data_IF_806698635764
#
_entry.id   IF_806698635764
#
_cell.length_a   1.000
_cell.length_b   1.000
_cell.length_c   1.000
_cell.angle_alpha   90.00
_cell.angle_beta   90.00
_cell.angle_gamma   90.00
#
_symmetry.space_group_name_H-M   'P 1'
#
loop_
_entity.id
_entity.type
_entity.pdbx_description
1 polymer ?
#
# COMPACT_ATOMS: atom_id res chain seq x y z
N UNK A 1 17.27 -20.59 -2.30
CA UNK A 1 16.24 -22.01 -3.10
C UNK A 1 15.49 -21.19 -4.04
N UNK A 2 14.60 -20.29 -4.32
CA UNK A 2 14.40 -20.03 -5.59
C UNK A 2 15.05 -19.93 -6.59
N UNK A 3 16.27 -19.65 -6.71
CA UNK A 3 17.37 -19.99 -7.55
C UNK A 3 17.35 -21.50 -8.33
N UNK A 4 17.07 -22.45 -7.31
CA UNK A 4 17.13 -24.07 -7.60
C UNK A 4 15.52 -24.71 -8.19
N UNK A 5 14.82 -23.27 -8.18
CA UNK A 5 13.68 -23.71 -9.36
C UNK A 5 13.56 -23.42 -10.64
N UNK A 6 14.50 -23.02 -11.17
CA UNK A 6 14.99 -22.81 -12.23
C UNK A 6 16.19 -23.71 -12.97
N UNK A 7 16.56 -25.01 -12.17
CA UNK A 7 17.29 -25.97 -12.48
C UNK A 7 17.02 -27.54 -12.97
N UNK A 8 17.03 -27.76 -13.84
CA UNK A 8 16.69 -29.08 -14.10
C UNK A 8 17.22 -30.26 -13.50
N UNK A 9 16.30 -31.35 -12.64
CA UNK A 9 17.14 -32.01 -12.07
C UNK A 9 17.53 -33.06 -13.07
N UNK A 10 18.41 -33.45 -12.25
CA UNK A 10 19.11 -34.50 -13.25
C UNK A 10 19.36 -35.90 -13.46
N UNK A 11 18.07 -35.98 -13.59
CA UNK A 11 17.52 -37.83 -13.94
C UNK A 11 16.45 -37.42 -14.94
N UNK A 12 15.60 -36.27 -15.45
CA UNK A 12 14.73 -36.22 -16.15
C UNK A 12 15.20 -36.68 -17.60
N UNK A 13 15.69 -37.69 -18.00
CA UNK A 13 15.92 -38.70 -19.29
C UNK A 13 14.73 -39.17 -20.15
N UNK A 14 14.11 -39.59 -18.63
CA UNK A 14 12.85 -40.07 -19.14
C UNK A 14 11.41 -39.18 -19.40
N UNK A 15 11.58 -38.26 -19.61
CA UNK A 15 10.64 -36.84 -19.14
C UNK A 15 10.99 -36.01 -20.68
N UNK A 16 11.78 -36.29 -21.22
CA UNK A 16 11.51 -34.78 -22.65
C UNK A 16 10.48 -35.37 -23.77
N UNK A 17 9.73 -35.89 -23.14
CA UNK A 17 8.71 -36.04 -24.36
C UNK A 17 6.99 -35.52 -23.72
N UNK A 18 7.42 -34.99 -22.51
CA UNK A 18 5.88 -34.99 -21.95
C UNK A 18 6.20 -33.04 -21.84
N UNK A 19 4.83 -32.46 -21.88
CA UNK A 19 5.40 -30.51 -22.03
C UNK A 19 5.93 -30.26 -20.26
N UNK A 20 6.47 -29.37 -20.21
CA UNK A 20 7.00 -29.11 -19.11
C UNK A 20 6.00 -28.63 -17.86
N UNK A 21 6.61 -29.60 -16.89
CA UNK A 21 5.17 -29.35 -15.62
C UNK A 21 5.47 -27.75 -15.33
N UNK A 22 4.87 -26.72 -15.06
CA UNK A 22 5.17 -25.44 -14.38
C UNK A 22 5.43 -25.59 -12.80
N UNK A 23 4.40 -26.49 -12.00
CA UNK A 23 5.36 -26.74 -10.74
C UNK A 23 6.59 -27.06 -10.52
N UNK A 24 7.38 -27.93 -12.07
CA UNK A 24 8.61 -28.70 -11.47
C UNK A 24 10.01 -27.69 -12.36
N UNK A 25 9.22 -26.99 -13.21
CA UNK A 25 10.51 -26.14 -13.92
C UNK A 25 9.70 -24.97 -14.26
N UNK A 26 10.15 -23.83 -13.51
CA UNK A 26 9.87 -22.25 -13.57
C UNK A 26 11.59 -21.65 -14.50
N UNK A 27 10.36 -20.99 -15.74
CA UNK A 27 12.03 -20.16 -16.29
C UNK A 27 12.62 -19.15 -15.14
N UNK A 28 13.91 -18.95 -15.47
CA UNK A 28 14.94 -17.93 -14.98
C UNK A 28 14.06 -15.77 -14.63
N UNK A 29 13.10 -15.67 -15.74
CA UNK A 29 12.30 -14.89 -15.57
C UNK A 29 11.64 -14.93 -14.55
N UNK A 30 10.20 -15.91 -14.44
CA UNK A 30 9.93 -16.65 -13.30
C UNK A 30 10.42 -15.76 -12.01
N UNK A 31 11.38 -16.51 -11.50
CA UNK A 31 12.44 -16.81 -10.66
C UNK A 31 12.45 -15.10 -10.16
N UNK A 32 13.16 -14.57 -11.23
CA UNK A 32 13.81 -13.19 -10.71
C UNK A 32 12.30 -11.83 -10.59
N UNK A 33 11.02 -12.57 -11.25
CA UNK A 33 10.12 -11.45 -10.69
C UNK A 33 9.73 -11.85 -9.33
N UNK A 34 9.30 -13.14 -8.77
CA UNK A 34 9.29 -13.69 -7.81
C UNK A 34 10.30 -12.93 -6.96
N UNK A 35 11.79 -13.16 -7.00
CA UNK A 35 12.58 -12.73 -6.25
C UNK A 35 12.68 -10.96 -5.85
N UNK A 36 11.71 -10.48 -6.96
CA UNK A 36 12.20 -8.97 -6.82
C UNK A 36 10.60 -8.11 -6.30
N UNK A 37 9.86 -9.08 -5.94
CA UNK A 37 8.38 -9.09 -5.29
C UNK A 37 8.92 -9.33 -3.75
N UNK A 38 9.43 -10.31 -3.52
CA UNK A 38 10.11 -10.30 -2.02
C UNK A 38 10.86 -9.54 -1.64
N UNK A 39 11.76 -8.92 -2.53
CA UNK A 39 12.40 -7.87 -1.78
C UNK A 39 12.09 -6.23 -1.64
N UNK A 40 10.11 -6.12 -2.65
CA UNK A 40 9.73 -5.27 -1.82
C UNK A 40 8.73 -5.48 -0.33
N UNK A 41 8.17 -6.82 0.18
CA UNK A 41 7.44 -7.34 0.83
C UNK A 41 8.36 -6.52 1.91
N UNK A 42 9.35 -6.35 2.85
CA UNK A 42 9.76 -5.38 3.67
C UNK A 42 9.04 -3.88 3.71
N UNK A 43 8.95 -3.14 2.37
CA UNK A 43 8.55 -1.96 2.62
C UNK A 43 6.88 -2.29 2.36
N UNK A 44 6.26 -3.33 1.60
CA UNK A 44 4.77 -3.62 2.12
C UNK A 44 4.21 -3.75 3.34
N UNK A 45 5.30 -4.42 4.08
CA UNK A 45 4.99 -4.66 5.61
C UNK A 45 5.27 -3.53 6.30
N UNK A 46 5.47 -2.08 6.18
CA UNK A 46 5.68 -1.50 6.70
C UNK A 46 4.49 -0.53 6.63
N UNK A 47 3.72 -0.38 5.58
CA UNK A 47 2.24 0.04 5.00
C UNK A 47 1.36 -0.58 6.17
N UNK A 48 1.49 -2.19 7.07
CA UNK A 48 0.77 -2.57 7.96
C UNK A 48 0.84 -0.94 9.09
N UNK A 49 1.74 -0.59 9.58
CA UNK A 49 1.79 0.31 10.62
C UNK A 49 0.65 1.48 10.22
N UNK A 50 0.98 1.99 9.29
CA UNK A 50 -0.20 3.29 8.56
C UNK A 50 -1.63 2.95 8.77
N UNK A 51 -2.03 1.36 8.02
CA UNK A 51 -2.97 1.12 7.63
C UNK A 51 -3.83 0.74 9.39
N UNK A 52 -2.77 0.72 10.61
CA UNK A 52 -3.65 0.29 11.80
C UNK A 52 -3.63 1.36 12.35
N UNK A 53 -2.76 2.57 12.25
CA UNK A 53 -2.80 4.03 13.20
C UNK A 53 -4.10 4.71 12.59
N UNK A 54 -4.32 3.97 10.92
CA UNK A 54 -5.43 5.13 10.18
C UNK A 54 -6.84 4.46 11.13
N UNK A 55 -6.36 3.25 11.23
CA UNK A 55 -8.03 2.28 11.41
C UNK A 55 -8.29 2.42 13.17
N UNK A 56 -7.15 2.89 14.07
CA UNK A 56 -7.41 3.33 15.52
C UNK A 56 -7.76 4.52 15.23
N UNK A 57 -7.48 5.69 14.46
CA UNK A 57 -7.40 7.13 14.48
C UNK A 57 -9.12 6.99 14.39
N UNK A 58 -9.71 6.58 13.15
CA UNK A 58 -11.28 6.21 12.36
C UNK A 58 -12.10 6.06 13.74
N UNK A 59 -11.83 4.76 14.55
CA UNK A 59 -12.39 4.13 15.72
C UNK A 59 -12.74 5.43 16.94
N UNK A 60 -11.40 5.43 17.44
CA UNK A 60 -11.27 6.30 18.55
C UNK A 60 -11.32 7.59 18.31
N UNK A 61 -11.38 8.51 17.08
CA UNK A 61 -12.09 9.30 16.98
C UNK A 61 -13.35 9.48 17.23
N UNK A 62 -14.38 8.26 16.62
CA UNK A 62 -15.58 8.29 17.07
C UNK A 62 -16.27 8.35 18.29
N UNK A 63 -15.35 7.52 19.34
CA UNK A 63 -15.52 7.37 20.31
C UNK A 63 -15.52 8.77 21.15
N UNK A 64 -14.34 8.58 21.10
CA UNK A 64 -13.85 10.66 21.32
C UNK A 64 -15.04 11.66 21.35
N UNK A 65 -15.46 11.50 20.31
CA UNK A 65 -16.50 12.45 19.00
C UNK A 65 -17.67 12.22 20.43
N UNK A 66 -18.27 11.20 20.49
CA UNK A 66 -19.06 10.85 21.30
C UNK A 66 -19.31 11.38 22.39
N UNK A 67 -18.22 11.16 23.51
CA UNK A 67 -18.36 11.73 24.73
C UNK A 67 -17.93 13.47 24.97
N UNK A 68 -17.64 13.87 23.58
CA UNK A 68 -17.60 15.62 23.27
C UNK A 68 -19.22 16.39 23.36
N UNK A 69 -18.57 17.16 23.87
CA UNK A 69 -20.25 18.26 23.75
C UNK A 69 -20.07 18.59 22.36
N UNK A 70 -21.36 18.21 21.76
CA UNK A 70 -21.87 17.87 20.32
C UNK A 70 -23.44 18.96 19.34
N UNK A 71 -23.55 19.71 20.31
CA UNK A 71 -25.17 20.98 20.21
C UNK A 71 -24.51 21.66 19.73
N UNK A 72 -25.30 21.90 18.30
CA UNK A 72 -25.10 23.35 18.08
C UNK A 72 -26.68 23.64 17.99
N UNK A 73 -26.57 24.97 19.05
CA UNK A 73 -28.33 25.12 19.17
C UNK A 73 -29.09 23.78 19.56
N UNK A 74 -30.31 23.69 19.16
CA UNK A 74 -30.95 22.38 18.92
C UNK A 74 -30.78 21.14 17.93
N UNK A 75 -29.24 21.19 17.30
CA UNK A 75 -29.29 20.17 16.56
C UNK A 75 -27.62 19.26 17.24
N UNK A 76 -27.77 18.18 17.00
CA UNK A 76 -26.20 16.88 17.78
C UNK A 76 -25.58 16.55 16.83
N UNK A 77 -25.01 16.76 16.12
CA UNK A 77 -23.45 16.46 15.68
C UNK A 77 -23.78 15.78 14.18
N UNK A 78 -24.16 14.08 14.01
CA UNK A 78 -23.55 13.13 14.55
C UNK A 78 -22.31 12.82 15.01
N UNK A 79 -21.74 11.89 15.74
CA UNK A 79 -20.84 11.70 16.07
C UNK A 79 -19.48 11.02 14.91
N UNK A 80 -19.73 9.81 14.21
CA UNK A 80 -19.39 9.55 12.93
C UNK A 80 -19.21 10.77 11.99
N UNK A 81 -19.95 11.64 12.02
CA UNK A 81 -20.01 13.00 11.23
C UNK A 81 -18.61 13.67 10.94
N UNK A 82 -17.75 13.66 12.12
CA UNK A 82 -16.52 14.18 12.26
C UNK A 82 -15.34 13.54 11.16
N UNK A 83 -15.45 12.23 10.73
CA UNK A 83 -14.72 11.45 9.71
C UNK A 83 -14.57 12.72 8.32
N UNK A 84 -15.71 14.01 7.94
CA UNK A 84 -15.62 14.51 7.18
C UNK A 84 -14.65 15.85 7.42
N UNK A 85 -14.15 16.28 8.41
CA UNK A 85 -12.99 16.79 8.78
C UNK A 85 -11.18 16.68 8.39
N UNK A 86 -11.72 15.64 8.55
CA UNK A 86 -10.31 14.02 7.75
C UNK A 86 -10.36 14.20 5.95
N UNK A 87 -11.47 13.83 5.66
CA UNK A 87 -11.16 13.70 4.43
C UNK A 87 -11.04 14.95 3.78
N UNK A 88 -11.79 16.23 4.01
CA UNK A 88 -11.19 17.74 4.39
C UNK A 88 -10.21 17.57 3.87
N UNK A 89 -9.09 17.66 5.68
CA UNK A 89 -7.64 17.14 5.42
C UNK A 89 -7.07 16.87 4.45
N UNK A 90 -7.71 15.53 3.79
CA UNK A 90 -6.88 15.29 3.05
C UNK A 90 -6.88 15.83 1.52
N UNK A 91 -8.04 16.51 0.74
CA UNK A 91 -8.54 17.06 -0.27
C UNK A 91 -7.96 18.40 -0.19
N UNK A 92 -7.22 19.29 0.74
CA UNK A 92 -6.31 20.12 1.30
C UNK A 92 -5.17 19.98 1.38
N UNK A 93 -4.49 19.04 1.43
CA UNK A 93 -3.44 18.23 1.33
C UNK A 93 -3.16 18.25 0.02
N UNK A 94 -3.99 17.55 -0.50
CA UNK A 94 -3.74 17.09 -2.20
C UNK A 94 -3.71 18.78 -2.88
N UNK A 95 -4.33 19.30 -2.76
CA UNK A 95 -4.68 20.89 -3.15
C UNK A 95 -3.47 21.62 -3.32
N UNK A 96 -2.73 21.36 -1.76
CA UNK A 96 -1.54 22.26 -1.25
C UNK A 96 -0.59 21.34 -2.15
N UNK A 97 -0.16 20.19 -2.04
CA UNK A 97 0.63 19.74 -2.77
C UNK A 97 0.67 19.53 -4.44
N UNK A 98 -0.80 19.51 -4.83
CA UNK A 98 -0.75 19.54 -6.43
C UNK A 98 -0.11 21.37 -6.68
N UNK A 99 -0.78 22.43 -6.14
CA UNK A 99 -0.80 23.86 -6.04
C UNK A 99 0.49 24.53 -6.13
N UNK A 100 1.30 24.15 -4.47
CA UNK A 100 2.35 24.50 -3.89
C UNK A 100 3.65 23.83 -3.84
N UNK A 101 3.73 22.49 -3.60
CA UNK A 101 4.82 21.66 -3.50
C UNK A 101 5.15 21.38 -5.07
N UNK A 102 4.53 20.89 -5.61
CA UNK A 102 4.83 20.45 -7.01
C UNK A 102 5.29 21.49 -7.88
N UNK A 103 5.01 22.75 -7.95
CA UNK A 103 5.79 23.80 -8.95
C UNK A 103 6.58 23.88 -8.06
N UNK A 104 6.65 24.02 -6.60
CA UNK A 104 8.36 24.39 -6.08
C UNK A 104 9.31 23.75 -6.08
N UNK A 105 9.13 22.38 -6.30
CA UNK A 105 9.99 21.52 -6.67
C UNK A 105 10.33 21.39 -8.22
N UNK A 106 9.51 21.73 -8.80
CA UNK A 106 9.48 21.41 -10.16
C UNK A 106 10.51 22.74 -10.49
N UNK A 107 10.42 24.37 -10.18
CA UNK A 107 11.48 25.37 -9.95
C UNK A 107 12.66 25.25 -9.64
N UNK A 108 12.53 24.35 -8.24
CA UNK A 108 14.51 23.69 -7.21
C UNK A 108 14.79 22.92 -8.31
N UNK A 109 14.66 22.20 -8.66
CA UNK A 109 14.81 21.06 -10.01
C UNK A 109 15.55 21.64 -11.14
N UNK A 110 15.02 22.95 -11.68
CA UNK A 110 15.63 23.65 -12.50
C UNK A 110 15.28 23.01 -13.96
N UNK A 111 14.49 21.97 -14.00
CA UNK A 111 13.55 21.67 -15.03
C UNK A 111 12.74 22.43 -15.46
N UNK A 112 12.58 23.68 -16.28
CA UNK A 112 11.93 24.02 -17.38
C UNK A 112 11.21 23.34 -18.14
#
# INVERSE_FOLDING_TARGET
>A
FLDKASIIAGDDEKYKNLPPNPWELCSVTKVEEVKMMIRLLPIWATTILFWTTYAQMMTFSVEQAATMHRSIGNFQIPAGSLTVFFVGAILITIAVYDQLVMPLWKKWKGTQ
#
